data_IF_695987227261
#
_entry.id   IF_695987227261
#
_cell.length_a   1.000
_cell.length_b   1.000
_cell.length_c   1.000
_cell.angle_alpha   90.00
_cell.angle_beta   90.00
_cell.angle_gamma   90.00
#
_symmetry.space_group_name_H-M   'P 1'
#
loop_
_entity.id
_entity.type
_entity.pdbx_description
1 polymer ?
#
# COMPACT_ATOMS: atom_id res chain seq x y z
N UNK A 1 1.09 -3.51 -5.67
CA UNK A 1 -0.52 -3.13 -5.01
C UNK A 1 -1.58 -4.36 -5.17
N UNK A 2 -2.25 -3.91 -4.41
CA UNK A 2 -3.35 -4.95 -4.61
C UNK A 2 -4.56 -4.15 -4.43
N UNK A 3 -5.63 -4.83 -5.22
CA UNK A 3 -7.44 -4.03 -5.20
C UNK A 3 -7.83 -4.35 -3.71
N UNK A 4 -8.26 -3.18 -3.68
CA UNK A 4 -9.36 -2.95 -2.17
C UNK A 4 -10.86 -3.58 -2.75
N UNK A 5 -11.31 -4.15 -1.71
CA UNK A 5 -12.35 -5.02 -1.88
C UNK A 5 -13.58 -4.24 -0.86
N UNK A 6 -13.17 -3.54 -0.64
CA UNK A 6 -14.29 -3.01 0.73
C UNK A 6 -14.47 -1.66 0.60
N UNK A 7 -15.33 -0.48 0.49
CA UNK A 7 -15.63 0.61 1.09
C UNK A 7 -14.98 1.23 2.41
N UNK A 8 -14.82 0.00 3.45
CA UNK A 8 -14.43 0.26 4.58
C UNK A 8 -12.91 0.67 4.49
N UNK A 9 -12.10 -0.51 3.38
CA UNK A 9 -10.60 -0.60 3.34
C UNK A 9 -10.40 0.55 2.43
N UNK A 10 -11.31 1.08 2.07
CA UNK A 10 -10.43 2.40 0.88
C UNK A 10 -10.63 3.75 1.76
N UNK A 11 -11.14 3.76 3.13
CA UNK A 11 -11.61 4.90 3.54
C UNK A 11 -10.72 4.57 5.11
N UNK A 12 -9.78 3.92 5.48
CA UNK A 12 -9.08 3.35 6.12
C UNK A 12 -7.34 3.81 5.97
N UNK A 13 -7.38 4.70 6.68
CA UNK A 13 -6.07 5.71 6.76
C UNK A 13 -4.94 5.08 6.82
N UNK A 14 -4.99 3.72 7.41
CA UNK A 14 -3.84 2.35 7.30
C UNK A 14 -3.33 1.79 6.31
N UNK A 15 -4.45 1.61 5.24
CA UNK A 15 -4.37 1.33 4.04
C UNK A 15 -4.12 2.79 3.13
N UNK A 16 -2.97 2.63 2.48
CA UNK A 16 -2.18 3.79 1.59
C UNK A 16 -2.73 3.21 -0.19
N UNK A 17 -3.82 3.80 -0.36
CA UNK A 17 -4.07 4.40 -1.38
C UNK A 17 -3.14 4.64 -2.24
N UNK A 18 -2.87 4.16 -4.05
CA UNK A 18 -2.38 4.19 -5.27
C UNK A 18 -3.27 4.37 -6.48
N UNK A 19 -2.44 5.43 -7.02
CA UNK A 19 -3.17 5.66 -8.38
C UNK A 19 -1.40 5.59 -8.97
N UNK A 20 -1.65 5.33 -10.58
CA UNK A 20 -0.89 4.93 -11.47
C UNK A 20 -1.40 5.28 -12.73
N UNK A 21 -0.14 5.81 -13.30
CA UNK A 21 -0.08 6.05 -15.11
C UNK A 21 -0.97 4.81 -15.33
N UNK A 22 -1.10 4.99 -17.12
CA UNK A 22 -1.49 3.98 -17.60
C UNK A 22 -0.03 2.83 -18.34
N UNK A 23 0.78 3.23 -17.93
CA UNK A 23 2.29 1.95 -17.86
C UNK A 23 2.33 1.42 -16.63
N UNK A 24 1.66 1.92 -15.47
CA UNK A 24 1.88 0.82 -14.28
C UNK A 24 2.87 1.88 -12.86
N UNK A 25 2.99 2.87 -13.43
CA UNK A 25 4.59 3.79 -12.56
C UNK A 25 3.30 4.64 -11.31
N UNK A 26 3.38 4.43 -10.22
CA UNK A 26 3.01 5.36 -9.25
C UNK A 26 2.79 6.83 -9.51
N UNK A 27 1.78 7.62 -9.41
CA UNK A 27 1.63 9.32 -9.82
C UNK A 27 1.57 9.36 -8.47
N UNK A 28 0.88 8.77 -7.70
CA UNK A 28 0.87 9.37 -6.03
C UNK A 28 0.26 8.30 -5.68
N UNK A 29 0.45 8.92 -4.24
CA UNK A 29 0.09 7.84 -2.69
C UNK A 29 -0.66 8.82 -1.34
N UNK A 30 -1.36 8.00 -1.11
CA UNK A 30 -1.99 8.81 -0.12
C UNK A 30 -3.08 7.78 0.84
N UNK A 31 -2.91 8.47 2.08
CA UNK A 31 -3.80 7.55 2.79
C UNK A 31 -5.22 8.21 3.34
N UNK A 32 -6.16 9.34 2.68
CA UNK A 32 -7.04 9.65 1.98
C UNK A 32 -7.51 8.64 0.75
N UNK A 33 -8.87 8.06 0.51
CA UNK A 33 -9.04 7.71 -0.59
C UNK A 33 -8.74 8.63 -2.06
N UNK A 34 -8.51 7.78 -2.69
CA UNK A 34 -7.26 8.24 -4.19
C UNK A 34 -7.85 7.37 -5.42
N UNK A 35 -8.33 7.75 -6.29
CA UNK A 35 -8.79 9.28 -6.90
C UNK A 35 -10.74 8.69 -6.33
N UNK A 36 -10.89 10.27 -6.26
CA UNK A 36 -12.47 10.74 -6.27
C UNK A 36 -13.37 10.13 -7.13
N UNK A 37 -14.15 9.48 -7.21
CA UNK A 37 -14.97 8.77 -8.40
C UNK A 37 -16.11 9.64 -8.49
N UNK A 38 -16.28 10.79 -9.14
CA UNK A 38 -17.39 11.62 -9.21
C UNK A 38 -18.42 11.33 -10.63
N UNK A 39 -17.77 10.89 -11.49
CA UNK A 39 -18.54 10.24 -12.86
C UNK A 39 -18.55 8.34 -12.63
N UNK A 40 -18.26 7.66 -11.63
CA UNK A 40 -18.58 6.42 -11.67
C UNK A 40 -18.25 5.74 -10.69
N UNK A 41 -19.27 4.75 -9.63
CA UNK A 41 -18.93 4.43 -8.60
C UNK A 41 -18.14 3.42 -8.99
N UNK A 42 -17.70 2.29 -10.58
CA UNK A 42 -17.10 1.31 -10.95
C UNK A 42 -15.52 2.07 -11.16
N UNK A 43 -14.93 2.31 -9.56
CA UNK A 43 -13.35 2.02 -10.16
C UNK A 43 -12.88 1.38 -8.83
N UNK A 44 -11.84 0.91 -9.58
CA UNK A 44 -10.87 0.05 -8.39
C UNK A 44 -10.14 0.50 -8.08
N UNK A 45 -10.07 0.74 -6.45
CA UNK A 45 -9.24 1.07 -5.64
C UNK A 45 -7.74 0.02 -5.23
N UNK A 46 -6.99 0.59 -5.61
CA UNK A 46 -5.71 -0.02 -5.33
C UNK A 46 -4.79 0.28 -3.85
N UNK A 47 -4.13 -0.53 -2.86
CA UNK A 47 -3.71 -0.28 -2.05
C UNK A 47 -1.81 -0.61 -2.18
N UNK A 48 -1.10 -0.02 -1.86
CA UNK A 48 0.13 -0.54 -1.47
C UNK A 48 0.50 -1.69 -0.67
N UNK A 49 1.51 -2.43 -0.71
CA UNK A 49 1.53 -3.17 -0.21
C UNK A 49 3.11 -3.32 -0.09
N UNK A 50 3.46 -3.24 1.67
CA UNK A 50 4.73 -3.10 2.01
C UNK A 50 6.19 -3.83 1.79
N UNK A 51 5.74 -4.45 0.40
CA UNK A 51 6.90 -5.22 -0.13
C UNK A 51 7.55 -4.11 -1.20
N UNK A 52 9.12 -3.70 -0.75
CA UNK A 52 9.40 -2.88 -2.10
C UNK A 52 10.99 -3.50 -2.21
N UNK A 53 11.23 -3.68 -3.89
CA UNK A 53 12.61 -3.97 -4.31
C UNK A 53 13.51 -2.37 -4.78
N UNK A 54 14.50 -2.03 -4.51
CA UNK A 54 14.99 -0.99 -4.86
C UNK A 54 16.91 -1.52 -5.34
N UNK A 55 16.61 -0.60 -6.36
CA UNK A 55 18.10 -0.35 -6.66
C UNK A 55 19.30 -0.05 -5.86
N UNK A 56 20.28 -0.32 -5.89
CA UNK A 56 21.56 0.26 -4.93
C UNK A 56 21.75 1.95 -5.36
N UNK A 57 21.31 2.71 -6.45
CA UNK A 57 20.99 3.60 -6.83
C UNK A 57 19.86 4.52 -6.29
N UNK A 58 18.54 4.03 -6.24
CA UNK A 58 18.11 4.01 -5.07
C UNK A 58 17.96 4.01 -3.94
N UNK A 59 18.20 3.20 -3.32
CA UNK A 59 19.00 3.49 -1.97
C UNK A 59 19.73 4.43 -1.52
N UNK A 60 20.61 4.76 -2.35
CA UNK A 60 21.46 6.28 -2.09
C UNK A 60 20.37 7.85 -2.56
N UNK A 61 19.76 7.58 -3.45
CA UNK A 61 18.74 8.46 -3.56
C UNK A 61 18.27 8.66 -2.42
N UNK A 62 17.72 7.59 -1.81
CA UNK A 62 16.61 7.98 -0.76
C UNK A 62 17.78 8.54 0.41
N UNK A 63 18.66 7.77 0.59
CA UNK A 63 19.65 8.16 1.72
C UNK A 63 20.37 9.67 1.67
N UNK A 64 20.18 10.01 0.51
CA UNK A 64 21.10 11.32 0.42
C UNK A 64 19.97 12.25 0.03
N UNK A 65 18.78 12.12 -0.08
CA UNK A 65 17.68 13.08 -0.43
C UNK A 65 16.83 13.33 0.51
N UNK A 66 16.51 14.59 1.17
CA UNK A 66 15.67 14.99 2.40
C UNK A 66 14.62 14.73 1.85
N UNK A 67 13.27 14.67 3.13
CA UNK A 67 12.02 14.08 3.08
C UNK A 67 11.02 15.83 2.66
N UNK A 68 10.34 15.20 1.21
CA UNK A 68 10.10 16.06 0.62
C UNK A 68 8.53 16.83 1.63
N UNK A 69 7.45 17.74 1.14
CA UNK A 69 6.78 18.69 1.63
C UNK A 69 5.48 17.01 2.18
N UNK A 70 5.40 16.74 1.08
CA UNK A 70 4.42 15.36 0.87
C UNK A 70 4.29 13.95 1.45
N UNK A 71 6.00 13.43 1.70
CA UNK A 71 6.17 12.51 2.52
C UNK A 71 5.86 13.24 4.03
N UNK A 72 6.19 14.58 4.39
CA UNK A 72 6.25 14.74 6.01
C UNK A 72 4.84 14.75 6.39
N UNK A 73 3.43 15.10 5.31
CA UNK A 73 1.98 15.08 5.69
C UNK A 73 1.55 13.87 5.59
N UNK A 74 1.84 12.86 5.01
CA UNK A 74 1.08 11.46 4.64
C UNK A 74 1.99 10.56 4.96
N UNK A 75 3.21 10.90 5.67
CA UNK A 75 4.24 10.07 6.29
C UNK A 75 4.34 8.60 5.33
N UNK A 76 4.55 8.50 4.14
CA UNK A 76 5.05 7.61 3.17
C UNK A 76 6.42 7.76 2.46
N UNK A 77 7.12 7.00 2.61
CA UNK A 77 8.90 7.09 2.28
C UNK A 77 8.85 7.10 0.56
N UNK A 78 7.79 6.78 0.07
CA UNK A 78 7.87 6.18 -1.56
C UNK A 78 7.65 7.34 -1.98
N UNK A 79 6.82 8.77 -1.30
CA UNK A 79 6.86 9.25 -1.97
C UNK A 79 7.93 10.67 -2.37
N UNK A 80 8.97 10.66 -1.52
CA UNK A 80 10.01 11.08 -1.62
C UNK A 80 10.44 10.63 -3.41
N UNK A 81 10.32 9.61 -3.62
CA UNK A 81 10.79 8.73 -5.10
C UNK A 81 9.83 9.79 -5.82
N UNK A 82 8.39 10.01 -5.59
CA UNK A 82 7.76 10.27 -6.68
C UNK A 82 7.39 12.20 -6.66
N UNK A 83 7.85 13.11 -5.36
CA UNK A 83 7.91 14.09 -5.51
C UNK A 83 9.48 14.52 -6.00
N UNK A 84 10.05 14.01 -6.33
CA UNK A 84 11.71 14.58 -6.88
C UNK A 84 11.25 13.27 -8.71
N UNK A 85 10.43 13.37 -8.75
CA UNK A 85 10.32 13.19 -10.47
C UNK A 85 11.33 11.47 -10.72
N UNK A 86 11.49 10.97 -9.39
CA UNK A 86 11.91 9.16 -9.65
C UNK A 86 10.17 8.59 -10.20
N UNK A 87 11.04 7.03 -11.26
CA UNK A 87 9.53 6.67 -11.17
C UNK A 87 9.75 5.21 -10.10
N UNK A 88 8.53 5.10 -9.87
CA UNK A 88 7.96 3.44 -8.85
C UNK A 88 7.24 2.70 -10.22
N UNK A 89 8.03 1.61 -10.10
CA UNK A 89 6.88 0.69 -10.88
C UNK A 89 6.08 -0.20 -9.79
N UNK A 90 4.64 -0.16 -10.18
CA UNK A 90 3.33 -0.98 -8.84
C UNK A 90 3.31 -2.29 -9.67
N UNK A 91 3.36 -3.15 -9.31
CA UNK A 91 3.10 -4.79 -9.81
C UNK A 91 1.52 -5.07 -9.04
N UNK A 92 0.83 -5.22 -9.59
CA UNK A 92 -0.23 -5.73 -9.47
C UNK A 92 -0.03 -7.50 -8.82
N UNK A 93 -0.86 -7.52 -7.28
CA UNK A 93 -0.92 -8.76 -7.37
C UNK A 93 -2.35 -9.31 -6.50
N UNK A 94 -2.26 -10.41 -6.38
CA UNK A 94 -3.76 -10.62 -5.66
C UNK A 94 -3.03 -11.50 -4.25
N UNK A 95 -3.11 -10.37 -3.11
CA UNK A 95 -2.63 -11.13 -2.43
C UNK A 95 -3.78 -10.27 -0.89
N UNK A 96 -4.23 -11.30 -0.07
CA UNK A 96 -4.82 -11.23 1.23
C UNK A 96 -4.07 -11.22 2.28
N UNK A 97 -3.15 -10.03 2.03
CA UNK A 97 -2.14 -9.82 3.14
C UNK A 97 -2.91 -9.17 4.80
N UNK A 98 -2.71 -9.49 5.54
CA UNK A 98 -2.99 -8.65 7.42
C UNK A 98 -2.05 -8.32 7.60
N UNK A 99 -1.68 -7.26 7.62
CA UNK A 99 -0.56 -6.30 8.56
C UNK A 99 -0.98 -6.43 10.49
N UNK A 100 -0.19 -6.19 10.41
CA UNK A 100 -0.02 -6.17 12.44
C UNK A 100 0.91 -4.99 13.00
N UNK A 101 -0.09 -4.10 13.18
CA UNK A 101 0.51 -2.25 13.62
C UNK A 101 -0.01 -1.79 14.98
N UNK A 102 -1.24 -3.37 15.40
CA UNK A 102 -1.39 -3.32 16.63
C UNK A 102 -2.69 -4.01 17.53
N UNK A 103 -2.26 -4.21 18.28
CA UNK A 103 -2.81 -5.02 19.26
C UNK A 103 -4.17 -6.32 18.89
N UNK A 104 -4.82 -5.25 18.24
CA UNK A 104 -6.33 -5.71 17.62
C UNK A 104 -6.08 -6.40 16.56
N UNK A 105 -4.83 -6.01 15.79
CA UNK A 105 -4.59 -6.90 13.99
C UNK A 105 -4.13 -8.09 14.59
N UNK A 106 -3.33 -7.40 15.80
CA UNK A 106 -2.42 -9.26 16.39
C UNK A 106 -3.49 -10.10 16.75
N UNK A 107 -4.52 -10.10 17.47
CA UNK A 107 -5.53 -10.69 17.93
C UNK A 107 -6.43 -11.11 16.97
N UNK A 108 -6.72 -10.24 15.66
CA UNK A 108 -7.43 -10.91 14.48
C UNK A 108 -6.47 -11.88 13.94
N UNK A 109 -5.41 -11.83 13.64
CA UNK A 109 -4.24 -12.22 13.05
C UNK A 109 -4.16 -13.82 13.45
N UNK A 110 -4.64 -13.54 14.72
CA UNK A 110 -4.28 -15.07 15.81
C UNK A 110 -5.29 -15.82 15.14
N UNK A 111 -6.74 -15.22 15.56
CA UNK A 111 -8.13 -16.33 15.19
C UNK A 111 -8.29 -16.60 13.85
N UNK A 112 -7.67 -15.93 12.91
CA UNK A 112 -7.67 -16.68 11.34
C UNK A 112 -6.22 -17.66 11.37
N UNK A 113 -5.46 -17.63 12.14
CA UNK A 113 -4.28 -18.59 11.79
C UNK A 113 -4.88 -19.56 12.69
N UNK A 114 -5.61 -19.89 13.95
CA UNK A 114 -5.89 -20.45 14.62
C UNK A 114 -7.21 -21.56 13.70
N UNK A 115 -8.04 -21.06 12.77
CA UNK A 115 -8.80 -21.07 12.45
C UNK A 115 -8.57 -21.95 10.98
N UNK A 116 -7.17 -21.44 10.10
CA UNK A 116 -6.99 -22.13 9.41
C UNK A 116 -5.84 -23.87 9.78
N UNK A 117 -5.20 -23.41 10.70
CA UNK A 117 -4.87 -24.59 11.72
C UNK A 117 -6.19 -25.83 11.52
N UNK A 118 -7.21 -25.48 12.43
CA UNK A 118 -8.23 -26.05 12.39
C UNK A 118 -8.76 -27.14 11.33
N UNK A 119 -8.33 -26.16 10.21
CA UNK A 119 -9.18 -26.84 8.61
C UNK A 119 -8.03 -27.39 7.82
N UNK A 120 -6.90 -27.63 8.52
CA UNK A 120 -5.52 -28.23 8.02
C UNK A 120 -4.87 -27.45 6.72
N UNK A 121 -5.40 -26.42 6.46
CA UNK A 121 -4.49 -24.99 5.20
C UNK A 121 -3.39 -24.90 5.74
N UNK A 122 -2.88 -24.92 6.78
CA UNK A 122 -1.57 -24.45 7.15
C UNK A 122 -1.17 -25.72 8.38
N UNK A 123 -0.02 -25.81 8.33
CA UNK A 123 0.62 -26.37 9.44
C UNK A 123 2.11 -25.92 10.21
N UNK A 124 2.20 -25.93 11.40
CA UNK A 124 3.13 -25.22 12.18
C UNK A 124 4.62 -25.87 12.29
#
# INVERSE_FOLDING_TARGET
MTKIHSPVEAVDDSNIKVVTDCDGYALFMSRSPIPHPKSSIHFDFYKHLGVLAYSMEALRFFAETPKGAIEKIEDINELRFIEHGKKLKMIPVEAHTLSVDTPKDLDYVRGIIQQKLEQGEIEL
#
